data_IF_009208888385
#
_entry.id   IF_009208888385
#
_cell.length_a   1.000
_cell.length_b   1.000
_cell.length_c   1.000
_cell.angle_alpha   90.00
_cell.angle_beta   90.00
_cell.angle_gamma   90.00
#
_symmetry.space_group_name_H-M   'P 1'
#
loop_
_entity.id
_entity.type
_entity.pdbx_description
1 polymer ?
#
# COMPACT_ATOMS: atom_id res chain seq x y z
N UNK A 1 18.35 -11.49 -8.71
CA UNK A 1 16.81 -10.60 -9.40
C UNK A 1 16.48 -9.76 -8.27
N UNK A 2 16.31 -8.54 -8.79
CA UNK A 2 15.74 -7.47 -7.85
C UNK A 2 14.17 -7.66 -7.79
N UNK A 3 13.91 -7.10 -6.43
CA UNK A 3 12.61 -7.81 -5.88
C UNK A 3 11.32 -6.87 -6.78
N UNK A 4 10.55 -7.63 -6.79
CA UNK A 4 9.01 -7.41 -7.57
C UNK A 4 7.78 -7.60 -6.71
N UNK A 5 7.02 -6.27 -6.35
CA UNK A 5 6.39 -6.35 -5.78
C UNK A 5 4.34 -6.86 -6.57
N UNK A 6 3.74 -7.72 -5.93
CA UNK A 6 2.65 -7.85 -6.82
C UNK A 6 1.72 -6.42 -6.43
N UNK A 7 0.76 -5.82 -7.14
CA UNK A 7 -0.15 -5.29 -7.01
C UNK A 7 -1.48 -6.21 -6.40
N UNK A 8 -1.32 -7.54 -6.86
CA UNK A 8 -2.56 -8.17 -6.28
C UNK A 8 -3.77 -8.43 -7.33
N UNK A 9 -4.13 -7.75 -8.55
CA UNK A 9 -4.94 -7.99 -9.62
C UNK A 9 -4.05 -8.68 -10.53
N UNK A 10 -4.54 -9.82 -10.27
CA UNK A 10 -4.36 -11.17 -11.39
C UNK A 10 -5.08 -10.87 -12.55
N UNK A 11 -6.47 -10.03 -12.96
CA UNK A 11 -6.55 -9.91 -14.56
C UNK A 11 -5.74 -9.20 -15.45
N UNK A 12 -4.42 -8.63 -14.51
CA UNK A 12 -3.69 -7.30 -15.52
C UNK A 12 -2.56 -8.49 -16.56
N UNK A 13 -1.68 -7.65 -17.21
CA UNK A 13 -0.34 -8.40 -18.44
C UNK A 13 0.05 -8.37 -17.55
N UNK A 14 1.10 -9.32 -17.22
CA UNK A 14 2.10 -9.50 -16.61
C UNK A 14 3.29 -8.48 -16.15
N UNK A 15 3.28 -7.88 -17.30
CA UNK A 15 4.07 -6.24 -17.25
C UNK A 15 3.49 -5.35 -16.43
N UNK A 16 2.03 -5.14 -16.18
CA UNK A 16 1.37 -4.34 -15.15
C UNK A 16 1.30 -4.62 -14.13
N UNK A 17 1.30 -6.11 -13.73
CA UNK A 17 1.11 -6.64 -12.31
C UNK A 17 2.24 -6.57 -11.29
N UNK A 18 3.50 -6.11 -11.54
CA UNK A 18 4.67 -6.46 -10.54
C UNK A 18 4.94 -4.59 -10.84
N UNK A 19 5.71 -4.21 -9.58
CA UNK A 19 6.04 -3.14 -9.09
C UNK A 19 7.51 -3.50 -9.01
N UNK A 20 8.60 -2.88 -9.35
CA UNK A 20 10.13 -3.24 -9.59
C UNK A 20 10.14 -2.69 -8.12
N UNK A 21 11.39 -3.17 -7.24
CA UNK A 21 11.63 -2.27 -6.49
C UNK A 21 12.68 -0.76 -6.64
N UNK A 22 12.48 0.00 -5.48
CA UNK A 22 13.50 0.97 -6.27
C UNK A 22 12.68 2.20 -6.57
N UNK A 23 11.57 2.23 -7.42
CA UNK A 23 10.85 2.73 -7.87
C UNK A 23 9.55 3.44 -6.99
N UNK A 24 8.59 4.70 -7.88
CA UNK A 24 7.65 5.32 -7.21
C UNK A 24 6.46 5.07 -8.06
N UNK A 25 5.77 4.37 -7.65
CA UNK A 25 4.02 4.01 -8.21
C UNK A 25 3.19 4.71 -8.21
N UNK A 26 2.04 5.38 -9.14
CA UNK A 26 1.34 6.18 -9.01
C UNK A 26 0.41 5.70 -9.47
N UNK A 27 -0.74 5.71 -8.44
CA UNK A 27 -2.19 4.95 -9.03
C UNK A 27 -2.87 5.66 -9.07
N UNK A 28 -4.17 6.27 -9.80
CA UNK A 28 -4.93 7.16 -10.02
C UNK A 28 -6.57 6.14 -10.03
N UNK A 29 -7.45 6.50 -9.18
CA UNK A 29 -8.34 5.73 -8.50
C UNK A 29 -9.63 6.68 -8.53
N UNK A 30 -10.70 5.91 -9.30
CA UNK A 30 -11.96 6.76 -9.38
C UNK A 30 -12.94 6.68 -7.99
N UNK A 31 -12.65 6.30 -7.80
CA UNK A 31 -13.38 6.06 -6.14
C UNK A 31 -13.14 5.75 -4.76
N UNK A 32 -13.16 6.37 -3.59
CA UNK A 32 -12.23 6.20 -2.29
C UNK A 32 -12.34 4.97 -2.00
N UNK A 33 -13.84 4.07 -2.04
CA UNK A 33 -13.50 2.71 -1.66
C UNK A 33 -12.96 1.64 -2.40
N UNK A 34 -12.42 1.93 -3.65
CA UNK A 34 -11.86 1.27 -4.83
C UNK A 34 -9.96 1.52 -4.48
N UNK A 35 -9.85 2.59 -4.23
CA UNK A 35 -8.65 2.97 -3.61
C UNK A 35 -8.20 2.64 -2.29
N UNK A 36 -8.67 2.20 -1.59
CA UNK A 36 -9.19 1.08 0.12
C UNK A 36 -9.23 0.18 -0.68
N UNK A 37 -9.41 -0.81 -1.11
CA UNK A 37 -10.03 -2.12 -1.96
C UNK A 37 -8.69 -2.31 -2.45
N UNK A 38 -8.06 -1.82 -3.62
CA UNK A 38 -6.29 -1.94 -4.30
C UNK A 38 -5.83 -1.66 -3.31
N UNK A 39 -5.17 -0.80 -2.14
CA UNK A 39 -3.90 -1.15 -0.76
C UNK A 39 -4.18 -2.09 -0.31
N UNK A 40 -5.68 -2.83 0.18
CA UNK A 40 -5.84 -3.77 0.46
C UNK A 40 -5.30 -4.91 -0.12
N UNK A 41 -5.96 -5.42 -0.97
CA UNK A 41 -5.18 -6.36 -1.85
C UNK A 41 -3.96 -6.44 -2.10
N UNK A 42 -3.17 -5.04 -2.80
CA UNK A 42 -1.60 -4.89 -2.32
C UNK A 42 -1.32 -5.15 -1.34
N UNK A 43 -1.30 -4.75 0.04
CA UNK A 43 -0.76 -5.72 0.92
C UNK A 43 -1.11 -6.90 0.82
N UNK A 44 -2.17 -7.53 0.38
CA UNK A 44 -2.42 -8.52 1.14
C UNK A 44 -1.55 -10.04 0.26
N UNK A 45 -1.54 -9.40 -1.35
CA UNK A 45 -0.48 -9.87 -1.90
C UNK A 45 0.93 -9.71 -1.67
N UNK A 46 1.29 -9.41 -0.36
CA UNK A 46 2.94 -9.22 -0.41
C UNK A 46 3.33 -10.80 0.76
N UNK A 47 4.53 -11.09 0.62
CA UNK A 47 4.86 -12.11 1.31
C UNK A 47 4.64 -11.97 3.14
N UNK A 48 4.56 -12.91 4.03
CA UNK A 48 4.59 -12.69 5.34
C UNK A 48 6.26 -11.88 5.78
N UNK A 49 7.10 -12.13 4.86
CA UNK A 49 8.26 -11.27 5.49
C UNK A 49 8.50 -10.30 5.22
N UNK A 50 7.39 -9.70 4.05
CA UNK A 50 7.80 -8.40 3.68
C UNK A 50 7.43 -7.26 4.93
N UNK A 51 8.54 -6.28 5.27
CA UNK A 51 8.12 -5.14 5.73
C UNK A 51 7.36 -3.89 5.08
N UNK A 52 6.14 -3.66 5.41
CA UNK A 52 5.20 -2.82 4.72
C UNK A 52 4.69 -1.84 5.59
N UNK A 53 4.85 -0.24 5.19
CA UNK A 53 4.62 0.99 5.80
C UNK A 53 3.46 1.10 5.28
N UNK A 54 2.02 1.62 5.67
CA UNK A 54 0.72 2.76 4.89
C UNK A 54 0.60 3.78 5.88
N UNK A 55 1.03 4.84 4.56
CA UNK A 55 0.27 6.24 4.96
C UNK A 55 -0.37 6.50 4.69
N UNK A 56 -1.58 7.01 5.79
CA UNK A 56 -2.67 7.75 5.30
C UNK A 56 -2.26 9.20 5.41
N UNK A 57 -3.69 10.23 4.57
CA UNK A 57 -3.12 11.57 4.82
C UNK A 57 -4.83 12.18 4.99
N UNK A 58 -4.45 12.68 6.66
CA UNK A 58 -5.91 13.27 7.07
C UNK A 58 -6.81 12.53 7.43
N UNK A 59 -6.25 11.09 8.57
CA UNK A 59 -6.93 9.85 8.73
C UNK A 59 -6.44 8.67 9.58
N UNK A 60 -6.73 8.20 9.83
CA UNK A 60 -6.21 7.38 10.61
C UNK A 60 -6.33 5.65 10.09
N UNK A 61 -5.29 5.31 9.78
CA UNK A 61 -4.89 4.15 8.33
C UNK A 61 -5.81 2.97 9.51
N UNK A 62 -5.81 2.73 10.54
CA UNK A 62 -6.34 1.87 10.99
C UNK A 62 -7.77 1.72 10.80
N UNK A 63 -8.44 2.58 10.68
CA UNK A 63 -9.88 3.03 10.64
C UNK A 63 -10.55 2.95 8.76
N UNK A 64 -9.58 3.16 8.15
CA UNK A 64 -9.72 2.50 6.39
C UNK A 64 -9.51 1.55 6.14
N UNK A 65 -8.34 0.92 6.40
CA UNK A 65 -7.75 -0.24 5.88
C UNK A 65 -8.30 -1.39 6.53
N UNK A 66 -8.57 -2.51 5.73
CA UNK A 66 -9.07 -3.54 6.39
C UNK A 66 -8.16 -4.66 5.62
N UNK A 67 -7.06 -4.63 6.56
CA UNK A 67 -6.06 -5.86 6.61
C UNK A 67 -6.50 -7.38 6.76
N UNK A 68 -6.41 -8.08 6.37
CA UNK A 68 -6.67 -9.73 6.19
C UNK A 68 -5.86 -10.43 7.16
N UNK A 69 -6.02 -10.61 8.29
CA UNK A 69 -4.60 -11.44 9.26
C UNK A 69 -4.12 -12.75 8.92
N UNK A 70 -4.85 -13.23 7.47
CA UNK A 70 -5.02 -14.90 6.79
C UNK A 70 -4.22 -14.60 5.95
N UNK A 71 -4.17 -13.01 5.00
CA UNK A 71 -3.03 -12.81 3.51
C UNK A 71 -2.30 -11.97 4.02
N UNK A 72 -0.82 -11.81 3.42
CA UNK A 72 -0.01 -10.70 3.72
C UNK A 72 0.78 -10.82 4.89
N UNK A 73 1.96 -9.47 5.05
CA UNK A 73 3.04 -9.02 6.19
C UNK A 73 2.25 -9.57 7.31
N UNK A 74 3.49 -10.13 8.23
CA UNK A 74 3.32 -10.47 9.25
C UNK A 74 3.46 -9.60 10.47
N UNK A 75 3.31 -8.43 9.78
CA UNK A 75 3.30 -6.55 10.54
C UNK A 75 3.46 -5.83 9.60
N UNK A 76 2.46 -5.08 9.63
CA UNK A 76 2.27 -3.58 9.03
C UNK A 76 2.61 -2.69 9.60
N UNK A 77 3.20 -1.98 10.11
CA UNK A 77 3.35 -0.16 10.46
C UNK A 77 2.20 0.81 9.75
N UNK A 78 1.69 1.27 10.22
CA UNK A 78 0.91 2.26 10.06
C UNK A 78 1.06 3.65 10.37
N UNK A 79 0.99 5.05 9.96
CA UNK A 79 1.09 6.16 9.70
C UNK A 79 0.33 6.77 9.27
N UNK A 80 -0.07 8.30 10.09
CA UNK A 80 -1.17 9.12 9.78
C UNK A 80 -0.05 10.43 9.39
N UNK A 81 -0.71 11.20 8.10
CA UNK A 81 0.13 12.51 7.77
C UNK A 81 -0.54 13.33 8.12
N UNK A 82 -0.48 14.58 7.94
CA UNK A 82 -1.76 15.89 8.10
C UNK A 82 -1.39 15.62 6.67
N UNK A 83 -2.79 16.15 6.03
CA UNK A 83 -3.21 16.93 4.55
C UNK A 83 -2.82 18.30 4.55
N UNK A 84 -1.53 18.66 4.16
CA UNK A 84 -0.94 19.43 3.75
C UNK A 84 0.06 19.18 2.80
N UNK A 85 0.64 19.99 2.02
CA UNK A 85 1.75 19.94 0.81
C UNK A 85 2.83 19.71 1.29
N UNK A 86 2.94 20.09 2.50
CA UNK A 86 4.34 19.60 3.48
C UNK A 86 4.32 18.55 4.08
N UNK A 87 3.10 17.99 4.17
CA UNK A 87 2.88 16.78 5.19
C UNK A 87 3.86 15.31 5.21
N UNK A 88 4.74 14.92 4.14
CA UNK A 88 5.90 13.99 4.08
C UNK A 88 6.85 14.69 4.91
N UNK A 89 7.27 16.08 5.38
CA UNK A 89 7.65 16.76 5.39
C UNK A 89 8.52 16.51 6.94
N UNK A 90 6.73 16.21 7.56
CA UNK A 90 6.16 15.73 8.98
C UNK A 90 5.91 14.00 9.63
N UNK A 91 6.56 13.44 8.38
CA UNK A 91 6.80 12.27 9.02
C UNK A 91 7.99 11.82 9.34
N UNK A 92 8.61 12.28 10.66
CA UNK A 92 9.98 12.11 11.22
C UNK A 92 9.91 10.99 12.27
N UNK A 93 10.98 10.38 12.72
CA UNK A 93 10.90 9.88 14.03
C UNK A 93 10.50 10.61 15.23
#
# INVERSE_FOLDING_TARGET
MDPVFSIGISSLWDELRHMPAGGVWWFNVDRHEDAISLANQTIASQAETAHVAVISMDSDPAKIFQLDDSQGPGKITLFSMLNHEKGLYYLGP
#
